data_IF_335507755312
#
_entry.id   IF_335507755312
#
_cell.length_a   1.000
_cell.length_b   1.000
_cell.length_c   1.000
_cell.angle_alpha   90.00
_cell.angle_beta   90.00
_cell.angle_gamma   90.00
#
_symmetry.space_group_name_H-M   'P 1'
#
loop_
_entity.id
_entity.type
_entity.pdbx_description
1 polymer ?
#
# COMPACT_ATOMS: atom_id res chain seq x y z
N UNK A 1 11.35 -1.15 29.78
CA UNK A 1 11.29 -2.31 28.64
C UNK A 1 12.53 -2.37 27.76
N UNK A 2 13.53 -3.40 28.01
CA UNK A 2 14.58 -3.31 26.93
C UNK A 2 14.62 -3.04 25.39
N UNK A 3 13.56 -3.51 24.79
CA UNK A 3 13.71 -3.51 23.57
C UNK A 3 12.33 -3.36 23.24
N UNK A 4 11.84 -3.11 22.04
CA UNK A 4 10.42 -2.36 21.47
C UNK A 4 9.65 -3.72 20.94
N UNK A 5 10.63 -4.54 20.69
CA UNK A 5 9.53 -6.15 19.94
C UNK A 5 10.15 -6.88 21.40
N UNK A 6 8.85 -7.84 21.88
CA UNK A 6 9.01 -8.97 22.23
C UNK A 6 8.15 -9.84 22.52
N UNK A 7 8.29 -10.64 21.52
CA UNK A 7 7.20 -11.90 21.38
C UNK A 7 8.05 -12.97 21.89
N UNK A 8 7.48 -13.87 22.23
CA UNK A 8 8.16 -14.88 23.27
C UNK A 8 7.43 -16.41 23.34
N UNK A 9 6.11 -16.23 22.90
CA UNK A 9 5.12 -17.22 22.73
C UNK A 9 3.82 -16.57 21.87
N UNK A 10 3.25 -17.38 21.53
CA UNK A 10 1.78 -17.52 20.60
C UNK A 10 0.67 -17.61 21.42
N UNK A 11 0.71 -17.83 22.47
CA UNK A 11 -0.37 -17.94 23.56
C UNK A 11 -0.83 -16.98 24.80
N UNK A 12 0.67 -16.44 24.88
CA UNK A 12 0.59 -15.61 26.15
C UNK A 12 -0.58 -14.77 25.80
N UNK A 13 0.06 -13.32 26.81
CA UNK A 13 -1.32 -12.87 26.97
C UNK A 13 -0.93 -11.15 25.89
N UNK A 14 -1.37 -11.22 25.12
CA UNK A 14 -1.43 -10.28 23.72
C UNK A 14 -1.35 -8.49 24.46
N UNK A 15 0.06 -7.46 24.13
CA UNK A 15 0.11 -6.64 24.82
C UNK A 15 -0.22 -5.50 23.77
N UNK A 16 0.75 -6.00 22.52
CA UNK A 16 0.57 -4.90 21.41
C UNK A 16 0.69 -5.74 19.58
N UNK A 17 -0.48 -5.08 19.19
CA UNK A 17 -0.58 -5.82 17.47
C UNK A 17 -0.43 -4.75 16.60
N UNK A 18 0.04 -5.47 15.30
CA UNK A 18 0.44 -4.17 14.28
C UNK A 18 -0.63 -5.28 13.34
N UNK A 19 -1.60 -4.30 12.58
CA UNK A 19 -2.92 -4.59 11.77
C UNK A 19 -2.50 -3.98 10.68
N UNK A 20 -3.03 -4.00 9.35
CA UNK A 20 -2.92 -3.37 7.93
C UNK A 20 -5.05 -3.08 8.11
N UNK A 21 -5.47 -1.53 7.79
CA UNK A 21 -6.70 -1.43 7.69
C UNK A 21 -6.66 -1.71 6.23
N UNK A 22 -7.53 -2.43 5.13
CA UNK A 22 -8.22 -2.74 3.93
C UNK A 22 -8.32 -1.28 3.47
N UNK A 23 -7.35 -0.92 2.50
CA UNK A 23 -7.72 0.41 1.28
C UNK A 23 -7.66 -0.15 0.24
N UNK A 24 -7.54 1.12 -0.67
CA UNK A 24 -7.98 1.48 -2.03
C UNK A 24 -7.68 0.35 -2.88
N UNK A 25 -6.15 -0.47 -2.10
CA UNK A 25 -5.21 -1.33 -3.26
C UNK A 25 -6.73 -2.80 -3.26
N UNK A 26 -7.88 -3.19 -2.13
CA UNK A 26 -8.69 -3.63 -2.40
C UNK A 26 -9.72 -3.26 -3.62
N UNK A 27 -9.70 -1.68 -4.17
CA UNK A 27 -10.91 -1.43 -5.00
C UNK A 27 -10.05 -1.69 -6.64
N UNK A 28 -8.91 -1.82 -6.46
CA UNK A 28 -7.67 -1.88 -7.27
C UNK A 28 -7.93 -3.16 -8.16
N UNK A 29 -8.08 -4.19 -7.44
CA UNK A 29 -8.86 -5.45 -7.81
C UNK A 29 -9.67 -5.66 -9.35
N UNK A 30 -9.57 -5.36 -10.01
CA UNK A 30 -10.57 -6.02 -11.70
C UNK A 30 -10.07 -7.46 -11.55
N UNK A 31 -11.44 -7.86 -11.90
CA UNK A 31 -11.88 -9.03 -12.15
C UNK A 31 -10.54 -10.21 -13.11
N UNK A 32 -10.40 -9.95 -14.58
CA UNK A 32 -8.97 -10.22 -15.04
C UNK A 32 -7.85 -10.12 -14.15
N UNK A 33 -7.65 -9.70 -12.76
CA UNK A 33 -6.24 -9.38 -12.06
C UNK A 33 -6.39 -10.09 -10.92
N UNK A 34 -7.64 -10.49 -10.52
CA UNK A 34 -8.28 -11.18 -9.28
C UNK A 34 -7.49 -12.84 -8.94
N UNK A 35 -6.91 -13.83 -9.72
CA UNK A 35 -6.39 -14.91 -10.01
C UNK A 35 -5.28 -14.68 -9.65
N UNK A 36 -4.56 -13.52 -10.60
CA UNK A 36 -3.12 -13.47 -10.05
C UNK A 36 -2.67 -12.55 -8.48
N UNK A 37 -3.79 -11.93 -8.11
CA UNK A 37 -3.32 -11.74 -6.50
C UNK A 37 -4.23 -11.76 -5.30
N UNK A 38 -4.18 -13.75 -6.07
CA UNK A 38 -4.65 -14.34 -4.71
C UNK A 38 -5.94 -14.01 -4.17
N UNK A 39 -6.77 -13.77 -4.34
CA UNK A 39 -8.17 -13.50 -3.75
C UNK A 39 -9.27 -14.33 -4.65
N UNK A 40 -10.22 -15.28 -3.93
CA UNK A 40 -11.19 -16.22 -3.85
C UNK A 40 -12.33 -15.35 -4.37
N UNK A 41 -12.40 -14.17 -3.40
CA UNK A 41 -13.93 -13.65 -4.13
C UNK A 41 -13.80 -12.02 -4.37
N UNK A 42 -14.77 -11.38 -4.87
CA UNK A 42 -14.31 -10.06 -4.99
C UNK A 42 -15.04 -9.01 -3.47
N UNK A 43 -14.08 -8.03 -3.44
CA UNK A 43 -14.19 -7.89 -1.92
C UNK A 43 -14.70 -6.89 -1.68
N UNK A 44 -15.93 -6.04 -0.87
CA UNK A 44 -16.84 -4.90 -0.70
C UNK A 44 -16.12 -4.60 0.14
N UNK A 45 -15.62 -3.21 -0.05
CA UNK A 45 -14.27 -2.91 0.81
C UNK A 45 -14.68 -1.85 1.61
N UNK A 46 -16.18 -1.17 1.86
CA UNK A 46 -16.73 -0.91 3.29
C UNK A 46 -17.21 -1.85 4.13
N UNK A 47 -17.53 -3.31 4.13
CA UNK A 47 -17.92 -4.37 4.69
C UNK A 47 -16.74 -4.66 5.48
N UNK A 48 -15.40 -5.00 4.61
CA UNK A 48 -14.65 -5.57 5.17
C UNK A 48 -13.81 -4.54 6.09
N UNK A 49 -13.60 -3.27 5.75
CA UNK A 49 -13.56 -2.29 6.74
C UNK A 49 -14.51 -2.08 7.63
N UNK A 50 -15.40 -2.60 8.07
CA UNK A 50 -16.08 -2.33 9.14
C UNK A 50 -15.94 -3.92 10.24
N UNK A 51 -15.68 -4.77 9.58
CA UNK A 51 -15.28 -6.28 10.11
C UNK A 51 -13.87 -6.04 10.80
N UNK A 52 -12.73 -5.07 9.58
CA UNK A 52 -11.30 -4.68 10.26
C UNK A 52 -11.30 -4.26 11.49
N UNK A 53 -12.51 -2.76 11.83
CA UNK A 53 -12.81 -2.07 12.61
C UNK A 53 -13.44 -2.92 13.59
N UNK A 54 -14.59 -3.50 13.71
CA UNK A 54 -14.58 -4.78 14.50
C UNK A 54 -13.83 -5.30 15.50
N UNK A 55 -12.68 -5.60 14.72
CA UNK A 55 -11.60 -6.77 14.66
C UNK A 55 -10.99 -5.95 15.52
N UNK A 56 -10.30 -4.70 15.56
CA UNK A 56 -9.30 -4.21 15.98
C UNK A 56 -10.05 -3.63 17.63
N UNK A 57 -11.38 -3.09 17.27
CA UNK A 57 -12.27 -2.44 18.40
C UNK A 57 -11.78 -3.69 19.64
N UNK A 58 -12.56 -5.13 19.44
CA UNK A 58 -12.51 -6.01 20.11
C UNK A 58 -11.01 -6.26 20.81
N UNK A 59 -9.88 -6.31 20.33
CA UNK A 59 -8.58 -6.20 20.68
C UNK A 59 -8.68 -4.90 21.69
N UNK A 60 -8.95 -3.77 21.34
CA UNK A 60 -8.50 -2.22 22.15
C UNK A 60 -9.07 -2.30 23.56
N UNK A 61 -10.46 -3.20 23.16
CA UNK A 61 -11.29 -3.44 24.54
C UNK A 61 -11.30 -4.43 25.34
N UNK A 62 -9.72 -5.55 24.96
CA UNK A 62 -9.43 -6.54 25.93
C UNK A 62 -8.09 -5.80 26.60
N UNK A 63 -7.65 -4.55 26.32
CA UNK A 63 -6.28 -3.73 26.95
C UNK A 63 -5.35 -3.76 25.49
N UNK A 64 -5.40 -4.84 24.33
CA UNK A 64 -4.33 -4.91 23.44
C UNK A 64 -4.10 -3.23 22.84
N UNK A 65 -2.79 -3.32 22.78
CA UNK A 65 -2.20 -1.96 21.61
C UNK A 65 -2.67 -2.14 20.72
N UNK A 66 -3.38 -1.76 19.79
CA UNK A 66 -3.26 -1.26 18.37
C UNK A 66 -2.45 -0.53 17.02
N UNK A 67 -1.68 -0.72 16.86
CA UNK A 67 -0.59 -0.07 15.70
C UNK A 67 -1.17 -0.50 14.36
N UNK A 68 -1.13 -0.13 13.60
CA UNK A 68 -1.12 0.42 12.22
C UNK A 68 -0.01 0.02 10.87
N UNK A 69 -0.11 -0.37 10.29
CA UNK A 69 0.98 -0.59 9.64
C UNK A 69 1.65 0.76 8.42
N UNK A 70 0.37 1.44 8.00
CA UNK A 70 0.55 2.51 7.00
C UNK A 70 0.65 3.76 8.09
N UNK A 71 0.26 3.62 9.39
CA UNK A 71 0.76 4.83 10.00
C UNK A 71 2.35 4.33 10.64
N UNK A 72 2.59 3.76 10.67
CA UNK A 72 4.12 3.43 11.51
C UNK A 72 4.99 3.58 10.12
N UNK A 73 4.53 3.67 9.08
CA UNK A 73 5.18 3.95 7.78
C UNK A 73 5.41 5.30 7.73
N UNK A 74 4.39 5.78 7.89
CA UNK A 74 4.22 7.18 7.40
C UNK A 74 4.90 8.24 8.73
N UNK A 75 5.31 7.61 10.04
CA UNK A 75 6.11 7.86 11.02
C UNK A 75 7.30 7.83 10.60
N UNK A 76 7.77 6.76 10.00
CA UNK A 76 9.36 6.27 9.84
C UNK A 76 9.76 7.57 8.92
N UNK A 77 9.05 7.90 8.39
CA UNK A 77 9.43 9.38 7.20
C UNK A 77 9.76 10.40 7.52
N UNK A 78 10.76 10.50 8.16
CA UNK A 78 11.26 11.80 9.23
C UNK A 78 11.57 12.68 8.53
N UNK A 79 12.32 12.53 7.28
CA UNK A 79 13.00 13.52 6.75
C UNK A 79 12.81 13.28 5.40
N UNK A 80 12.79 14.87 4.08
CA UNK A 80 12.87 14.88 2.98
C UNK A 80 13.57 13.68 2.03
N UNK A 81 14.64 13.58 2.83
CA UNK A 81 16.02 12.68 1.84
C UNK A 81 15.84 11.23 2.31
N UNK A 82 15.18 11.17 3.11
CA UNK A 82 14.24 9.71 3.75
C UNK A 82 13.14 8.99 2.77
N UNK A 83 12.17 10.11 2.67
CA UNK A 83 11.18 10.38 1.46
C UNK A 83 11.75 9.55 0.37
N UNK A 84 12.18 10.60 0.09
CA UNK A 84 12.73 10.37 -1.66
C UNK A 84 13.43 8.95 -2.34
N UNK A 85 14.13 9.07 -0.81
CA UNK A 85 15.17 7.53 -1.40
C UNK A 85 14.68 6.49 -0.98
N UNK A 86 13.07 6.02 -0.10
CA UNK A 86 12.08 5.49 -0.16
C UNK A 86 11.18 5.44 -1.31
N UNK A 87 10.89 6.26 -1.90
CA UNK A 87 9.74 6.39 -3.07
C UNK A 87 10.69 6.11 -4.30
N UNK A 88 12.21 6.12 -4.38
CA UNK A 88 13.51 5.37 -5.59
C UNK A 88 13.19 4.36 -5.51
N UNK A 89 13.53 3.95 -4.28
CA UNK A 89 13.36 2.28 -4.05
C UNK A 89 11.95 1.37 -4.63
N UNK A 90 10.91 2.12 -4.04
CA UNK A 90 9.58 1.53 -4.62
C UNK A 90 9.64 1.86 -6.14
N UNK A 91 9.55 2.37 -6.49
CA UNK A 91 10.02 2.86 -7.99
C UNK A 91 10.85 1.64 -8.52
N UNK A 92 12.03 1.42 -8.19
CA UNK A 92 12.90 0.50 -8.68
C UNK A 92 12.21 -1.47 -8.67
N UNK A 93 11.60 -1.63 -7.03
CA UNK A 93 11.69 -2.62 -6.80
C UNK A 93 9.83 -3.00 -7.76
N UNK A 94 8.86 -2.05 -8.26
CA UNK A 94 8.18 -2.18 -8.97
C UNK A 94 8.58 -1.81 -10.62
N UNK A 95 9.29 -1.89 -10.55
CA UNK A 95 10.06 -2.31 -11.72
C UNK A 95 9.57 -1.19 -13.01
N UNK A 96 9.16 0.10 -12.53
CA UNK A 96 9.04 1.20 -12.98
C UNK A 96 9.86 2.11 -13.78
N UNK A 97 11.17 1.63 -13.68
CA UNK A 97 12.65 1.97 -14.29
C UNK A 97 12.24 1.72 -15.92
N UNK A 98 11.84 0.69 -16.67
CA UNK A 98 11.59 1.12 -17.45
C UNK A 98 10.75 1.97 -18.63
N UNK A 99 10.11 2.76 -17.98
CA UNK A 99 9.28 3.95 -18.44
C UNK A 99 9.58 5.87 -18.23
N UNK A 100 9.72 6.03 -19.01
CA UNK A 100 9.75 7.72 -19.34
C UNK A 100 8.87 8.26 -18.22
N UNK A 101 8.06 7.62 -17.59
CA UNK A 101 6.98 7.84 -16.51
C UNK A 101 7.94 7.95 -15.28
N UNK A 102 9.02 7.47 -15.32
CA UNK A 102 9.47 7.35 -13.26
C UNK A 102 9.52 8.94 -13.34
N UNK A 103 10.37 9.80 -13.89
CA UNK A 103 10.40 10.84 -12.95
C UNK A 103 9.18 11.55 -12.70
N UNK A 104 8.18 11.35 -13.60
CA UNK A 104 6.48 12.34 -12.89
C UNK A 104 5.85 11.56 -12.27
N UNK A 105 6.57 10.13 -12.45
CA UNK A 105 5.53 9.35 -11.45
C UNK A 105 5.95 9.70 -10.18
N UNK A 106 7.61 9.68 -9.86
CA UNK A 106 8.10 10.09 -8.36
C UNK A 106 7.91 11.64 -7.85
N UNK A 107 7.38 12.64 -8.74
CA UNK A 107 7.26 13.96 -8.39
C UNK A 107 5.79 14.00 -8.22
N UNK A 108 4.88 12.99 -8.67
CA UNK A 108 3.62 12.74 -8.47
C UNK A 108 3.23 12.41 -7.15
N UNK A 109 3.87 11.12 -6.26
CA UNK A 109 3.99 10.61 -5.28
C UNK A 109 5.02 11.96 -4.32
N UNK A 110 5.80 12.12 -4.65
CA UNK A 110 5.98 13.22 -3.52
C UNK A 110 5.28 14.77 -3.37
N UNK A 111 4.66 14.85 -4.36
CA UNK A 111 3.57 16.25 -4.43
C UNK A 111 2.49 15.62 -3.08
N UNK A 112 2.36 14.44 -2.35
CA UNK A 112 1.67 14.29 -1.18
C UNK A 112 1.75 13.95 0.00
N UNK A 113 0.92 14.01 1.03
CA UNK A 113 2.06 14.00 2.59
C UNK A 113 2.22 12.84 2.62
N UNK A 114 2.91 12.59 3.78
CA UNK A 114 3.42 11.09 4.00
C UNK A 114 2.62 9.48 4.18
N UNK A 115 1.21 10.01 4.80
CA UNK A 115 -0.24 9.26 5.09
C UNK A 115 -0.50 8.78 3.52
N UNK A 116 -0.64 9.80 2.83
CA UNK A 116 -1.39 9.82 1.59
C UNK A 116 -0.32 8.92 0.44
N UNK A 117 1.09 9.55 0.68
CA UNK A 117 2.31 9.09 -0.33
C UNK A 117 2.48 7.06 0.00
N UNK A 118 1.93 7.05 1.60
CA UNK A 118 2.07 5.44 1.52
C UNK A 118 1.33 4.74 1.21
N UNK A 119 -0.42 5.03 1.62
CA UNK A 119 -1.72 4.78 1.07
C UNK A 119 -1.78 4.67 -0.18
N UNK A 120 -1.19 5.68 -1.30
CA UNK A 120 -0.51 5.18 -2.62
C UNK A 120 -0.04 4.44 -2.99
N UNK A 121 0.97 4.17 -2.34
CA UNK A 121 2.26 3.16 -2.86
C UNK A 121 1.38 2.04 -2.80
N UNK A 122 0.97 1.61 -1.47
CA UNK A 122 0.10 0.24 -1.18
C UNK A 122 -1.35 -0.04 -2.05
N UNK A 123 -1.95 1.53 -2.30
CA UNK A 123 -3.11 1.19 -3.51
C UNK A 123 -2.46 0.96 -4.71
N UNK A 124 -1.38 0.97 -5.53
CA UNK A 124 -0.42 1.58 -6.46
C UNK A 124 -1.43 2.74 -7.56
N UNK A 125 -0.64 3.15 -8.99
CA UNK A 125 -1.04 4.15 -8.99
C UNK A 125 -1.38 3.55 -10.87
N UNK A 126 -2.68 3.94 -10.97
CA UNK A 126 -3.18 4.28 -12.50
C UNK A 126 -2.23 4.82 -13.27
N UNK A 127 -2.24 4.24 -14.62
CA UNK A 127 -2.13 5.22 -15.86
C UNK A 127 -2.57 6.12 -16.15
N UNK A 128 -4.31 6.28 -16.06
CA UNK A 128 -5.17 7.92 -15.91
C UNK A 128 -5.14 8.55 -15.14
N UNK A 129 -4.30 8.28 -13.54
CA UNK A 129 -4.18 9.35 -12.18
C UNK A 129 -3.17 9.90 -12.96
N UNK A 130 -2.29 9.82 -13.79
CA UNK A 130 -0.86 10.77 -14.57
C UNK A 130 -1.37 11.11 -15.98
N UNK A 131 -1.60 12.64 -16.30
CA UNK A 131 -1.81 12.54 -17.37
C UNK A 131 -0.21 13.40 -18.26
N UNK A 132 0.02 12.24 -18.98
CA UNK A 132 0.87 12.30 -19.42
C UNK A 132 1.03 13.36 -21.22
N UNK A 133 1.44 14.58 -20.57
CA UNK A 133 1.09 15.21 -21.89
C UNK A 133 1.96 15.38 -22.68
N UNK A 134 2.69 14.32 -23.15
CA UNK A 134 3.06 13.70 -24.07
C UNK A 134 3.98 12.45 -24.33
N UNK A 135 3.01 11.35 -25.29
CA UNK A 135 3.77 10.14 -25.64
C UNK A 135 4.87 10.47 -26.29
N UNK A 136 5.96 10.12 -26.02
CA UNK A 136 7.51 10.51 -26.40
C UNK A 136 8.21 9.10 -26.94
N UNK A 137 7.73 8.06 -26.37
CA UNK A 137 8.34 6.66 -26.97
C UNK A 137 7.43 5.64 -27.69
N UNK A 138 8.09 5.01 -28.31
CA UNK A 138 7.19 3.96 -29.01
C UNK A 138 6.82 2.99 -28.07
N UNK A 139 6.99 2.82 -27.05
CA UNK A 139 6.50 1.45 -25.81
C UNK A 139 4.92 2.24 -25.24
N UNK A 140 5.16 3.36 -25.58
CA UNK A 140 3.58 4.67 -24.75
C UNK A 140 2.65 4.49 -26.14
N UNK A 141 3.28 4.03 -27.43
CA UNK A 141 2.53 4.01 -27.96
C UNK A 141 1.53 1.93 -28.71
N UNK A 142 2.64 1.47 -27.83
CA UNK A 142 1.80 -0.42 -27.61
C UNK A 142 0.62 0.16 -26.68
N UNK A 143 -0.30 -0.76 -27.87
CA UNK A 143 -1.43 -0.82 -26.68
C UNK A 143 -0.78 -1.31 -25.38
N UNK A 144 -0.48 -1.34 -24.63
CA UNK A 144 -0.73 -2.00 -23.32
C UNK A 144 -1.67 -1.48 -22.59
N UNK A 145 -2.37 -3.30 -22.33
CA UNK A 145 -3.69 -3.40 -21.77
C UNK A 145 -3.40 -3.48 -20.54
N UNK A 146 -2.14 -3.27 -20.16
CA UNK A 146 -2.06 -3.48 -18.57
C UNK A 146 -2.74 -1.48 -17.81
N UNK A 147 -3.47 -1.44 -17.35
CA UNK A 147 -3.52 0.20 -16.41
C UNK A 147 -2.77 0.49 -15.27
N UNK A 148 -1.90 0.02 -15.07
CA UNK A 148 -1.37 0.47 -13.70
C UNK A 148 0.34 0.70 -13.83
N UNK A 149 0.95 2.46 -13.71
CA UNK A 149 2.20 2.39 -13.38
C UNK A 149 2.84 1.91 -12.21
N UNK A 150 2.44 1.54 -11.03
CA UNK A 150 2.62 0.81 -10.09
C UNK A 150 1.82 -0.18 -9.17
N UNK A 151 1.23 -1.26 -9.19
CA UNK A 151 0.68 -2.38 -9.15
C UNK A 151 0.37 -1.75 -7.26
N UNK A 152 -1.36 -2.31 -7.21
CA UNK A 152 -1.51 -2.72 -5.54
C UNK A 152 -0.99 -4.13 -4.97
N UNK A 153 -0.48 -3.10 -3.93
CA UNK A 153 -0.06 -4.56 -2.83
C UNK A 153 -1.19 -5.37 -2.27
N UNK A 154 -2.33 -6.03 -2.55
CA UNK A 154 -3.28 -6.22 -2.06
C UNK A 154 -3.32 -7.60 -0.91
N UNK A 155 -2.24 -8.05 -1.00
CA UNK A 155 -1.68 -9.03 -0.12
C UNK A 155 -1.09 -8.50 1.25
N UNK A 156 -0.56 -7.03 1.44
CA UNK A 156 -0.19 -6.52 2.84
C UNK A 156 -1.44 -6.38 3.67
N UNK A 157 -2.77 -6.85 3.32
CA UNK A 157 -3.86 -6.86 4.42
C UNK A 157 -3.71 -8.02 5.26
N UNK A 158 -3.63 -7.89 6.39
CA UNK A 158 -3.82 -8.81 7.47
C UNK A 158 -5.18 -9.08 7.21
N UNK A 159 -5.72 -10.02 6.26
CA UNK A 159 -7.15 -10.35 6.17
C UNK A 159 -7.37 -11.76 7.58
N UNK A 160 -8.25 -11.75 7.94
CA UNK A 160 -8.61 -12.25 9.28
C UNK A 160 -9.51 -14.01 8.55
#
# INVERSE_FOLDING_TARGET
>A
MKHPIHVTSEIGELQTVLLKRPGKEVENLTPDYLQQLLFDDIPYLPIIQKEHDYFAQTLRNRGVEVLYLEKLAAEALVDKKLREEFVDRILKEGQADVNVAHQTLKEYLLSFSNEELIQKIMGGVRKNEIETSKKTHLYELMEDHYPFYLDPMPNCNCLV
#
